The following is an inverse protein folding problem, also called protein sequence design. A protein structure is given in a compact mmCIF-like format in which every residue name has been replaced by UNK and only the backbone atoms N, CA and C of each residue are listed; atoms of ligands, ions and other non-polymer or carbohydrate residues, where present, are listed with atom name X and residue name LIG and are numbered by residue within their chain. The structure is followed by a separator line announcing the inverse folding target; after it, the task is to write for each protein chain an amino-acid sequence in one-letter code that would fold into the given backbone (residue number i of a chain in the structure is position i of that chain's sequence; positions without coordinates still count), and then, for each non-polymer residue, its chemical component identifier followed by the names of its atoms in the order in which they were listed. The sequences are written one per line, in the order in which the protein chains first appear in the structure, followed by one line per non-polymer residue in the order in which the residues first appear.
data_IF_110132768831
#
_entry.id   IF_110132768831
#
_cell.length_a   1.000
_cell.length_b   1.000
_cell.length_c   1.000
_cell.angle_alpha   90.00
_cell.angle_beta   90.00
_cell.angle_gamma   90.00
#
_symmetry.space_group_name_H-M   'P 1'
#
loop_
_entity.id
_entity.type
_entity.pdbx_description
1 polymer ?
#
# COMPACT_ATOMS: atom_id res chain seq x y z
N UNK A 1 9.77 17.73 -13.67
CA UNK A 1 11.49 17.94 -12.35
C UNK A 1 12.23 16.64 -11.97
N UNK A 2 11.30 15.46 -12.15
CA UNK A 2 12.44 14.23 -12.11
C UNK A 2 12.32 13.77 -13.42
N UNK A 3 13.63 13.35 -13.84
CA UNK A 3 12.60 12.71 -15.37
C UNK A 3 12.15 11.53 -15.06
N UNK A 4 12.00 10.99 -16.75
CA UNK A 4 10.55 10.18 -17.06
C UNK A 4 10.47 8.87 -16.35
N UNK A 5 11.73 8.28 -15.57
CA UNK A 5 12.08 7.41 -14.81
C UNK A 5 11.61 7.23 -13.50
N UNK A 6 11.09 8.82 -13.22
CA UNK A 6 10.86 8.96 -11.70
C UNK A 6 9.40 9.32 -11.06
N UNK A 7 8.80 8.24 -11.13
CA UNK A 7 7.22 8.44 -10.51
C UNK A 7 7.16 8.59 -9.21
N UNK A 8 6.51 9.80 -9.27
CA UNK A 8 6.59 10.38 -7.90
C UNK A 8 5.67 9.15 -6.77
N UNK A 9 4.61 8.44 -7.54
CA UNK A 9 3.69 7.70 -6.74
C UNK A 9 4.48 6.61 -5.93
N UNK A 10 5.65 6.38 -6.97
CA UNK A 10 6.14 5.32 -5.97
C UNK A 10 6.91 5.47 -5.14
N UNK A 11 7.26 6.90 -4.49
CA UNK A 11 8.24 6.98 -3.41
C UNK A 11 7.11 7.09 -2.25
N UNK A 12 5.87 7.49 -2.17
CA UNK A 12 4.44 7.42 -2.11
C UNK A 12 4.48 5.73 -1.09
N UNK A 13 4.65 4.67 -2.35
CA UNK A 13 4.55 3.29 -1.68
C UNK A 13 5.60 3.07 -1.02
N UNK A 14 6.67 3.15 -0.86
CA UNK A 14 8.24 3.24 -0.63
C UNK A 14 7.75 3.61 1.23
N UNK A 15 7.41 5.12 1.31
CA UNK A 15 6.76 5.52 2.85
C UNK A 15 5.68 4.63 3.50
N UNK A 16 4.88 4.45 2.65
CA UNK A 16 3.98 3.67 3.04
C UNK A 16 4.27 2.57 3.64
N UNK A 17 5.04 1.35 2.87
CA UNK A 17 5.44 0.21 3.67
C UNK A 17 7.02 0.71 4.23
N UNK A 18 8.00 1.40 4.62
CA UNK A 18 8.95 1.60 5.45
C UNK A 18 7.62 2.17 6.81
N UNK A 19 6.64 2.81 6.81
CA UNK A 19 6.10 3.01 7.64
C UNK A 19 4.75 1.79 8.52
N UNK A 20 4.46 1.27 7.94
CA UNK A 20 3.17 -0.43 7.87
C UNK A 20 4.46 -1.31 8.15
N UNK A 21 5.65 -1.05 8.30
CA UNK A 21 6.94 -2.17 8.69
C UNK A 21 6.94 -1.67 9.96
N UNK A 22 7.25 -0.65 10.20
CA UNK A 22 7.45 0.06 11.64
C UNK A 22 6.46 -0.36 12.53
N UNK A 23 5.37 0.12 12.22
CA UNK A 23 3.51 0.07 13.21
C UNK A 23 3.20 -1.32 13.23
N UNK A 24 3.41 -2.21 11.77
CA UNK A 24 3.42 -3.36 11.89
C UNK A 24 3.77 -4.36 12.84
N UNK A 25 5.25 -4.09 12.99
CA UNK A 25 5.94 -4.64 14.01
C UNK A 25 5.65 -4.52 15.28
N UNK A 26 5.70 -3.11 15.32
CA UNK A 26 5.21 -2.53 16.69
C UNK A 26 4.06 -3.77 17.14
N UNK A 27 2.90 -3.91 16.24
CA UNK A 27 1.67 -4.49 16.54
C UNK A 27 1.66 -5.62 17.14
N UNK A 28 2.63 -6.26 15.95
CA UNK A 28 3.40 -8.09 16.17
C UNK A 28 3.70 -8.72 17.66
N UNK A 29 4.12 -7.58 18.39
CA UNK A 29 5.22 -7.49 19.65
C UNK A 29 4.08 -8.16 21.08
N UNK A 30 3.31 -7.63 20.39
CA UNK A 30 1.97 -7.73 21.72
C UNK A 30 0.93 -8.40 21.03
N UNK A 31 0.73 -9.49 21.85
CA UNK A 31 -0.43 -10.47 21.68
C UNK A 31 -0.52 -11.42 20.52
N UNK A 32 -1.61 -12.51 20.23
CA UNK A 32 -1.46 -13.73 19.75
C UNK A 32 -1.40 -13.52 17.88
N UNK A 33 -1.09 -14.57 16.98
CA UNK A 33 -0.68 -14.48 15.84
C UNK A 33 -2.24 -14.34 15.33
N UNK A 34 -3.33 -14.70 15.94
CA UNK A 34 -4.75 -14.76 15.27
C UNK A 34 -5.51 -13.24 15.67
N UNK A 35 -4.75 -13.19 16.66
CA UNK A 35 -5.69 -11.34 17.27
C UNK A 35 -4.59 -10.09 16.37
N UNK A 36 -3.14 -10.64 15.90
CA UNK A 36 -2.40 -9.90 15.14
C UNK A 36 -3.46 -9.79 13.60
N UNK A 37 -3.33 -11.22 13.12
CA UNK A 37 -3.95 -11.44 11.66
C UNK A 37 -5.90 -10.68 11.39
N UNK A 38 -5.84 -10.75 12.38
CA UNK A 38 -7.83 -10.37 12.58
C UNK A 38 -7.52 -9.08 12.70
N UNK A 39 -6.55 -8.08 13.57
CA UNK A 39 -6.61 -6.35 12.99
C UNK A 39 -6.37 -6.26 12.02
N UNK A 40 -5.26 -7.08 11.60
CA UNK A 40 -4.45 -6.57 10.18
C UNK A 40 -6.29 -6.73 9.21
N UNK A 41 -6.28 -7.88 8.89
CA UNK A 41 -7.84 -8.42 8.40
C UNK A 41 -8.93 -6.82 8.68
N UNK A 42 -9.25 -6.61 9.78
CA UNK A 42 -10.31 -5.58 9.79
C UNK A 42 -9.76 -3.98 9.10
N UNK A 43 -8.37 -3.85 9.25
CA UNK A 43 -7.61 -2.36 8.58
C UNK A 43 -7.99 -2.64 6.76
N UNK A 44 -8.08 -3.90 5.81
CA UNK A 44 -7.49 -3.88 5.05
C UNK A 44 -9.01 -4.41 4.27
N UNK A 45 -9.61 -5.55 4.55
CA UNK A 45 -10.69 -6.02 3.81
C UNK A 45 -12.17 -5.34 3.85
N UNK A 46 -12.50 -4.49 5.14
CA UNK A 46 -13.77 -4.03 4.92
C UNK A 46 -13.88 -2.91 3.48
N UNK A 47 -12.70 -1.73 3.38
CA UNK A 47 -12.94 -0.59 2.24
C UNK A 47 -12.33 -1.27 1.31
N UNK A 48 -11.25 -2.20 1.41
CA UNK A 48 -10.83 -2.92 -0.14
C UNK A 48 -11.95 -3.65 -0.89
N UNK A 49 -13.26 -4.53 -0.42
CA UNK A 49 -14.28 -4.99 -0.64
C UNK A 49 -15.19 -4.53 -1.24
N UNK A 50 -15.86 -2.89 -0.64
CA UNK A 50 -16.68 -2.34 -0.84
C UNK A 50 -15.90 -1.41 -2.60
N UNK A 51 -14.34 -1.83 -2.50
CA UNK A 51 -13.46 -0.40 -4.11
C UNK A 51 -13.71 -2.05 -4.54
N UNK A 52 -13.60 -3.03 -4.72
CA UNK A 52 -13.57 -3.83 -5.74
C UNK A 52 -15.25 -4.16 -6.06
N UNK A 53 -15.85 -4.07 -5.44
CA UNK A 53 -17.97 -3.87 -5.46
C UNK A 53 -17.86 -2.81 -6.57
N UNK A 54 -17.53 -1.50 -6.25
CA UNK A 54 -17.49 -0.84 -6.61
C UNK A 54 -17.06 -0.55 -8.39
N UNK A 55 -15.46 -1.21 -8.45
CA UNK A 55 -14.68 -1.16 -9.60
C UNK A 55 -15.69 -2.11 -10.45
N UNK A 56 -15.89 -3.56 -9.73
CA UNK A 56 -16.57 -4.28 -11.18
C UNK A 56 -18.19 -4.14 -11.42
N UNK A 57 -18.97 -3.57 -10.35
CA UNK A 57 -20.34 -3.31 -10.42
C UNK A 57 -20.97 -1.83 -11.41
N UNK A 58 -19.72 -0.72 -10.89
CA UNK A 58 -20.21 0.68 -11.23
C UNK A 58 -19.37 1.13 -12.66
N UNK A 59 -17.60 0.76 -12.18
CA UNK A 59 -16.93 1.17 -13.44
C UNK A 59 -16.93 0.40 -14.28
N UNK A 60 -17.06 -1.38 -14.25
CA UNK A 60 -16.84 -2.01 -14.89
C UNK A 60 -17.91 -1.31 -15.97
N UNK A 61 -19.05 -2.15 -16.12
CA UNK A 61 -20.64 -1.79 -16.92
C UNK A 61 -20.31 -0.46 -17.39
N UNK A 62 -19.97 0.75 -16.58
CA UNK A 62 -19.54 1.97 -17.33
C UNK A 62 -18.71 2.55 -18.25
N UNK A 63 -17.66 1.71 -18.37
CA UNK A 63 -16.24 1.91 -18.99
C UNK A 63 -16.05 0.31 -19.76
N UNK A 64 -16.77 -0.91 -20.38
CA UNK A 64 -17.27 -1.61 -20.87
C UNK A 64 -17.49 -1.18 -22.57
N UNK A 65 -16.84 -1.21 -23.61
CA UNK A 65 -17.17 -1.23 -24.55
C UNK A 65 -18.05 -2.24 -25.07
N UNK A 66 -18.54 -3.34 -24.32
CA UNK A 66 -19.61 -4.48 -24.58
C UNK A 66 -20.93 -3.78 -23.83
N UNK A 67 -21.12 -2.62 -23.22
CA UNK A 67 -22.28 -2.13 -22.53
C UNK A 67 -22.69 -2.56 -21.50
N UNK A 68 -23.39 -2.49 -20.39
CA UNK A 68 -24.03 -2.64 -19.24
C UNK A 68 -24.31 -4.51 -19.36
N UNK A 69 -25.13 -4.85 -20.15
CA UNK A 69 -25.83 -6.41 -20.17
C UNK A 69 -24.85 -7.18 -20.66
N UNK A 70 -24.03 -7.04 -21.29
CA UNK A 70 -22.96 -8.15 -22.25
C UNK A 70 -22.00 -8.40 -21.08
N UNK A 71 -21.28 -6.70 -20.58
CA UNK A 71 -20.48 -7.03 -19.39
C UNK A 71 -21.18 -8.15 -18.11
N UNK A 72 -22.44 -7.56 -17.89
CA UNK A 72 -22.43 -8.76 -16.52
C UNK A 72 -23.26 -9.86 -16.79
N UNK A 73 -23.34 -10.19 -18.62
CA UNK A 73 -23.06 -11.51 -18.32
C UNK A 73 -21.84 -12.15 -18.88
N UNK A 74 -20.82 -11.50 -19.56
CA UNK A 74 -19.69 -12.35 -19.85
C UNK A 74 -18.43 -11.68 -19.41
N UNK A 75 -18.42 -11.30 -18.39
CA UNK A 75 -17.15 -10.23 -17.49
C UNK A 75 -16.96 -10.96 -15.87
N UNK A 76 -17.76 -12.74 -15.95
CA UNK A 76 -17.98 -12.83 -14.81
C UNK A 76 -17.96 -12.07 -13.13
N UNK A 77 -18.62 -11.21 -13.45
CA UNK A 77 -18.22 -10.32 -12.39
C UNK A 77 -17.88 -10.65 -10.88
N UNK A 78 -19.19 -11.96 -10.40
CA UNK A 78 -18.58 -12.71 -9.28
C UNK A 78 -17.29 -13.27 -8.96
N UNK A 79 -16.97 -14.27 -9.75
CA UNK A 79 -15.70 -14.84 -10.03
C UNK A 79 -14.58 -13.24 -9.96
N UNK A 80 -14.48 -11.85 -10.96
CA UNK A 80 -13.78 -11.42 -10.81
C UNK A 80 -13.80 -10.65 -9.80
N UNK A 81 -14.65 -10.63 -8.40
CA UNK A 81 -14.47 -10.54 -7.15
C UNK A 81 -14.42 -11.11 -6.05
N UNK A 82 -14.53 -12.43 -6.49
CA UNK A 82 -14.18 -13.12 -5.85
C UNK A 82 -12.42 -13.06 -5.66
N UNK A 83 -11.91 -13.39 -6.52
CA UNK A 83 -10.49 -13.52 -7.12
C UNK A 83 -9.99 -12.44 -6.68
N UNK A 84 -10.64 -11.13 -6.40
CA UNK A 84 -9.51 -9.85 -6.66
C UNK A 84 -9.91 -9.59 -4.74
N UNK A 85 -10.81 -10.04 -4.35
CA UNK A 85 -11.13 -9.91 -3.02
C UNK A 85 -9.84 -11.32 -2.55
N UNK A 86 -9.45 -12.35 -2.99
CA UNK A 86 -8.77 -13.37 -2.83
C UNK A 86 -6.63 -13.01 -2.82
N UNK A 87 -6.90 -12.51 -4.05
CA UNK A 87 -6.06 -11.30 -4.03
C UNK A 87 -5.77 -10.20 -4.80
N UNK A 88 -5.85 -9.00 -4.20
CA UNK A 88 -5.86 -7.60 -4.85
C UNK A 88 -5.46 -7.38 -6.21
N UNK A 89 -4.40 -8.01 -6.82
CA UNK A 89 -3.38 -7.56 -7.71
C UNK A 89 -4.59 -7.77 -8.86
N UNK A 90 -5.32 -8.99 -8.59
CA UNK A 90 -6.30 -9.64 -9.97
C UNK A 90 -7.29 -8.62 -9.88
N UNK A 91 -7.86 -7.48 -9.10
CA UNK A 91 -8.57 -6.70 -9.22
C UNK A 91 -7.79 -5.46 -10.13
N UNK A 92 -6.66 -5.09 -10.42
CA UNK A 92 -5.97 -4.33 -10.85
C UNK A 92 -6.95 -3.68 -12.35
N UNK A 93 -7.10 -5.05 -13.05
CA UNK A 93 -7.75 -4.93 -14.93
C UNK A 93 -8.44 -5.86 -14.62
N UNK A 94 -9.93 -5.40 -15.32
CA UNK A 94 -11.33 -5.67 -15.04
C UNK A 94 -11.44 -6.60 -16.57
N UNK A 95 -11.74 -7.38 -16.65
CA UNK A 95 -12.05 -7.94 -17.87
C UNK A 95 -12.85 -7.07 -18.99
N UNK A 96 -12.61 -6.67 -20.28
CA UNK A 96 -13.72 -5.67 -20.82
C UNK A 96 -13.65 -4.39 -20.83
N UNK A 97 -12.83 -3.68 -19.91
CA UNK A 97 -13.06 -2.48 -19.03
C UNK A 97 -11.61 -1.68 -19.83
N UNK A 98 -11.95 -0.61 -20.19
CA UNK A 98 -11.12 0.60 -20.67
C UNK A 98 -11.60 1.94 -20.72
N UNK A 99 -10.61 2.74 -20.26
CA UNK A 99 -11.14 4.02 -20.02
C UNK A 99 -10.66 4.74 -20.91
N UNK A 100 -9.26 4.83 -22.11
CA UNK A 100 -9.08 5.48 -23.20
C UNK A 100 -8.26 4.61 -24.00
N UNK A 101 -7.86 5.52 -25.07
CA UNK A 101 -7.19 4.26 -26.35
C UNK A 101 -5.99 3.64 -25.56
N UNK A 102 -5.96 2.74 -25.51
CA UNK A 102 -4.68 1.48 -24.99
C UNK A 102 -3.44 1.77 -26.13
N UNK A 103 -3.36 2.63 -27.18
CA UNK A 103 -2.27 3.19 -27.78
C UNK A 103 -1.82 3.87 -27.34
N UNK A 104 -2.48 5.13 -27.00
CA UNK A 104 -2.01 6.42 -26.49
C UNK A 104 -1.56 5.53 -24.99
N UNK A 105 -1.52 5.00 -24.07
CA UNK A 105 -0.68 4.11 -22.92
C UNK A 105 -1.78 2.93 -22.37
N UNK A 106 -0.87 2.58 -21.95
CA UNK A 106 -1.06 0.57 -21.34
C UNK A 106 -1.90 0.77 -19.88
N UNK A 107 -1.92 2.33 -19.48
CA UNK A 107 -2.48 2.29 -18.21
C UNK A 107 -4.31 2.24 -18.20
N UNK A 108 -4.22 2.73 -20.08
CA UNK A 108 -6.07 2.77 -20.23
C UNK A 108 -6.77 1.24 -19.45
N UNK A 109 -6.06 0.05 -19.38
CA UNK A 109 -6.89 -0.88 -19.13
C UNK A 109 -6.62 -1.22 -17.65
N UNK A 110 -5.93 -0.63 -16.86
CA UNK A 110 -6.02 -0.88 -15.18
C UNK A 110 -7.00 0.09 -14.70
N UNK A 111 -7.90 -0.42 -14.61
CA UNK A 111 -9.18 -0.45 -13.51
C UNK A 111 -8.57 0.13 -12.24
N UNK A 112 -7.69 -0.25 -11.64
CA UNK A 112 -7.39 0.37 -10.24
C UNK A 112 -5.90 -0.63 -9.88
N UNK A 113 -5.17 0.71 -10.50
CA UNK A 113 -3.22 0.45 -10.61
C UNK A 113 -2.89 -0.15 -9.06
N UNK A 114 -3.54 0.83 -8.06
CA UNK A 114 -2.97 0.90 -6.40
C UNK A 114 -2.86 -0.85 -5.82
N UNK A 115 -4.13 -1.50 -6.52
CA UNK A 115 -4.29 -2.95 -5.64
C UNK A 115 -3.22 -3.73 -5.75
N UNK A 116 -1.99 -3.53 -6.75
CA UNK A 116 -1.10 -4.19 -6.69
C UNK A 116 0.14 -4.25 -5.60
N UNK A 117 0.05 -2.99 -4.69
CA UNK A 117 0.85 -3.08 -3.30
C UNK A 117 -0.51 -4.03 -2.28
N UNK A 118 -1.32 -4.16 -2.17
CA UNK A 118 -2.05 -4.19 -1.05
C UNK A 118 -2.03 -5.99 -1.35
N UNK A 119 -1.47 -6.64 -1.90
CA UNK A 119 -1.07 -7.81 -2.28
C UNK A 119 0.24 -8.16 -1.58
N UNK A 120 1.10 -7.12 -1.60
CA UNK A 120 2.33 -7.22 -1.23
C UNK A 120 2.58 -7.09 0.36
N UNK A 121 1.66 -5.92 0.48
CA UNK A 121 1.42 -5.79 2.31
C UNK A 121 0.61 -6.97 3.21
N UNK A 122 -0.71 -7.42 2.04
CA UNK A 122 -0.68 -8.75 3.12
C UNK A 122 0.41 -9.71 2.89
N UNK A 123 1.45 -10.18 1.77
CA UNK A 123 2.33 -11.01 1.89
C UNK A 123 3.09 -10.54 3.35
N UNK A 124 3.53 -9.18 3.44
CA UNK A 124 4.56 -8.99 4.56
C UNK A 124 3.91 -8.76 5.99
N UNK A 125 2.36 -9.21 6.00
CA UNK A 125 1.83 -10.05 7.07
C UNK A 125 1.62 -11.27 7.37
N UNK A 126 1.62 -11.94 6.43
CA UNK A 126 1.65 -13.54 6.40
C UNK A 126 3.40 -13.20 7.39
N UNK A 127 4.24 -13.28 7.05
CA UNK A 127 5.51 -13.40 6.80
C UNK A 127 5.80 -13.15 8.52
N UNK A 128 5.41 -11.87 8.72
CA UNK A 128 5.39 -11.28 10.28
C UNK A 128 4.55 -13.11 11.17
N UNK A 129 3.28 -13.07 10.60
CA UNK A 129 2.79 -14.07 11.33
C UNK A 129 3.03 -15.07 11.83
N UNK A 130 3.89 -15.86 10.71
CA UNK A 130 4.77 -16.72 10.71
C UNK A 130 5.88 -16.98 11.75
N UNK A 131 6.50 -15.26 11.61
CA UNK A 131 7.82 -15.48 12.21
C UNK A 131 7.54 -15.41 13.81
N UNK A 132 6.36 -14.39 14.30
CA UNK A 132 5.60 -14.39 15.34
C UNK A 132 5.19 -16.29 15.86
N UNK A 133 4.64 -16.88 15.22
CA UNK A 133 4.36 -18.40 15.47
C UNK A 133 5.50 -19.18 15.75
N UNK A 134 6.62 -18.66 15.29
CA UNK A 134 8.05 -19.81 15.71
C UNK A 134 8.88 -19.43 16.13
N UNK A 135 8.41 -17.44 17.26
CA UNK A 135 9.27 -16.93 17.68
C UNK A 135 10.37 -16.52 17.30
N UNK A 136 10.37 -16.31 16.07
CA UNK A 136 11.61 -15.38 15.43
C UNK A 136 11.33 -13.95 15.08
N UNK A 137 10.18 -13.73 15.62
CA UNK A 137 10.03 -12.16 15.55
C UNK A 137 11.20 -11.43 16.24
N UNK A 138 12.66 -11.22 15.54
CA UNK A 138 13.49 -10.29 16.17
C UNK A 138 14.03 -9.67 15.14
N UNK A 139 14.96 -8.53 16.00
CA UNK A 139 15.73 -7.72 15.17
C UNK A 139 16.96 -8.83 14.05
N UNK A 140 17.33 -9.41 14.23
CA UNK A 140 18.09 -10.52 13.28
C UNK A 140 17.33 -10.77 12.06
N UNK A 141 16.63 -11.20 12.44
CA UNK A 141 15.72 -12.13 11.32
C UNK A 141 14.94 -10.73 10.71
N UNK A 142 14.91 -9.52 10.74
CA UNK A 142 14.48 -8.57 10.36
C UNK A 142 15.42 -8.30 9.48
N UNK A 143 16.90 -8.22 9.84
CA UNK A 143 17.67 -7.37 9.51
C UNK A 143 18.29 -8.69 8.33
N UNK A 144 18.09 -10.08 8.29
CA UNK A 144 18.07 -10.99 7.46
C UNK A 144 17.04 -10.90 5.97
N UNK A 145 16.05 -10.96 6.64
CA UNK A 145 15.18 -10.78 5.44
C UNK A 145 14.92 -8.93 4.68
N UNK A 146 15.65 -8.05 4.98
CA UNK A 146 16.13 -6.92 4.70
C UNK A 146 17.19 -7.66 3.32
N UNK A 147 18.49 -8.13 4.24
CA UNK A 147 19.53 -8.21 3.67
C UNK A 147 19.45 -9.33 2.41
N UNK A 148 18.50 -10.24 2.26
CA UNK A 148 17.67 -11.30 1.11
C UNK A 148 17.29 -10.67 0.06
N UNK A 149 16.09 -9.88 0.44
CA UNK A 149 15.40 -8.81 -0.23
C UNK A 149 16.07 -7.82 -0.81
N UNK A 150 17.57 -7.50 -0.58
CA UNK A 150 18.26 -6.18 -0.96
C UNK A 150 18.83 -6.82 -2.25
N UNK A 151 19.40 -8.10 -1.57
CA UNK A 151 20.52 -8.91 -2.27
C UNK A 151 20.09 -9.69 -3.59
N UNK A 152 18.50 -10.22 -3.29
CA UNK A 152 17.72 -10.80 -4.50
C UNK A 152 17.62 -9.80 -5.58
N UNK A 153 17.28 -8.19 -5.12
CA UNK A 153 17.25 -7.14 -6.69
C UNK A 153 18.18 -7.32 -6.98
N UNK A 154 19.78 -7.19 -6.46
CA UNK A 154 21.05 -6.67 -6.91
C UNK A 154 21.28 -8.15 -7.86
N UNK A 155 21.47 -9.01 -7.39
CA UNK A 155 22.13 -10.08 -8.47
C UNK A 155 21.01 -11.05 -9.14
N UNK A 156 19.39 -10.80 -8.85
CA UNK A 156 18.75 -11.23 -9.75
C UNK A 156 17.63 -10.61 -10.49
N UNK A 157 17.94 -9.62 -11.76
CA UNK A 157 16.78 -8.52 -11.96
C UNK A 157 16.70 -9.19 -13.26
N UNK A 158 15.22 -9.26 -12.78
CA UNK A 158 13.88 -10.10 -13.92
C UNK A 158 14.22 -11.21 -14.22
N UNK A 159 14.66 -12.47 -13.08
CA UNK A 159 14.56 -13.85 -13.42
C UNK A 159 13.44 -14.56 -14.37
N UNK A 160 12.34 -14.47 -14.12
CA UNK A 160 11.10 -15.09 -14.89
C UNK A 160 10.17 -14.29 -15.25
N UNK A 161 9.53 -14.37 -16.65
CA UNK A 161 8.45 -12.95 -17.12
C UNK A 161 7.29 -13.23 -16.72
N UNK A 162 7.01 -14.75 -16.06
CA UNK A 162 5.86 -15.04 -15.67
C UNK A 162 5.41 -14.71 -14.53
N UNK A 163 6.01 -14.61 -13.72
CA UNK A 163 5.83 -13.92 -11.51
C UNK A 163 6.10 -12.75 -11.02
N UNK A 164 4.80 -12.20 -11.95
CA UNK A 164 4.94 -10.80 -11.69
C UNK A 164 4.63 -10.45 -10.18
N UNK A 165 4.18 -11.80 -9.25
CA UNK A 165 3.94 -11.26 -7.49
C UNK A 165 5.15 -11.41 -7.15
N UNK A 166 5.92 -12.36 -7.58
CA UNK A 166 7.24 -12.25 -6.57
C UNK A 166 7.96 -11.23 -7.21
N UNK A 167 8.02 -10.48 -8.67
CA UNK A 167 8.70 -9.50 -9.02
C UNK A 167 8.35 -8.12 -8.22
N UNK A 168 7.14 -8.11 -8.09
CA UNK A 168 7.05 -7.28 -7.31
C UNK A 168 6.87 -6.95 -5.90
N UNK A 169 7.13 -8.23 -5.18
CA UNK A 169 7.27 -8.51 -3.55
C UNK A 169 8.57 -8.47 -3.25
N UNK A 170 9.75 -8.66 -4.37
CA UNK A 170 10.96 -8.63 -4.07
C UNK A 170 11.68 -7.40 -4.13
N UNK A 171 10.83 -6.70 -4.54
CA UNK A 171 10.96 -5.27 -4.92
C UNK A 171 10.34 -4.25 -3.82
N UNK A 172 9.85 -4.31 -3.49
CA UNK A 172 8.60 -3.50 -2.13
C UNK A 172 9.31 -4.13 -0.80
N UNK A 173 9.17 -5.45 -0.57
CA UNK A 173 9.21 -6.00 0.68
C UNK A 173 10.24 -5.77 1.71
N UNK A 174 11.72 -5.34 0.80
CA UNK A 174 12.74 -4.65 1.76
C UNK A 174 12.57 -3.30 2.47
N UNK A 175 11.78 -2.52 1.75
CA UNK A 175 11.34 -1.09 2.22
C UNK A 175 10.43 -1.52 3.92
N UNK A 176 9.56 -2.49 3.85
CA UNK A 176 8.96 -3.21 4.86
C UNK A 176 9.53 -3.63 6.19
N UNK A 177 10.67 -4.34 5.43
CA UNK A 177 11.79 -4.87 6.61
C UNK A 177 12.50 -4.07 6.99
N UNK A 178 13.04 -3.13 6.35
CA UNK A 178 13.93 -1.65 6.45
C UNK A 178 12.51 -0.83 7.90
N UNK A 179 11.88 -0.70 7.66
CA UNK A 179 10.79 -0.46 8.82
C UNK A 179 10.42 -1.20 9.96
N UNK A 180 10.50 -2.46 10.04
CA UNK A 180 10.63 -3.19 10.99
C UNK A 180 11.39 -3.25 11.52
N UNK A 181 13.10 -3.61 11.32
CA UNK A 181 14.33 -3.58 11.63
C UNK A 181 14.02 -2.15 12.60
N UNK A 182 13.85 -0.84 12.13
CA UNK A 182 14.09 0.24 12.33
C UNK A 182 13.12 0.12 14.03
N UNK A 183 11.99 -0.49 13.55
CA UNK A 183 10.97 -0.49 15.39
C UNK A 183 12.26 -1.22 16.12
N UNK A 184 12.98 -2.41 16.43
CA UNK A 184 13.92 -3.11 17.57
C UNK A 184 14.91 -2.30 17.84
N UNK A 185 15.88 -0.94 16.22
CA UNK A 185 16.67 -0.23 16.61
C UNK A 185 16.62 1.27 17.36
N UNK A 186 14.73 1.12 16.86
CA UNK A 186 14.48 2.98 18.08
C UNK A 186 13.61 2.33 19.24
N UNK A 187 13.73 1.68 19.41
CA UNK A 187 13.46 0.71 20.93
C UNK A 187 14.30 0.76 21.86
N UNK A 188 15.35 0.57 21.30
CA UNK A 188 17.22 0.99 22.06
C UNK A 188 17.55 2.16 21.81
N UNK A 189 17.38 2.82 20.93
CA UNK A 189 18.28 3.89 20.51
C UNK A 189 16.98 4.88 20.41
N UNK A 190 17.36 6.14 21.31
CA UNK A 190 16.35 7.45 21.16
C UNK A 190 16.68 8.29 20.08
N UNK A 191 15.63 8.63 19.15
CA UNK A 191 15.33 8.89 17.82
C UNK A 191 16.28 10.32 17.93
N UNK A 192 16.70 10.81 16.69
CA UNK A 192 18.10 11.67 16.79
C UNK A 192 17.55 12.95 15.20
N UNK A 193 17.22 14.03 15.81
CA UNK A 193 17.14 14.70 14.61
C UNK A 193 18.58 15.04 13.82
N UNK A 194 19.60 14.83 14.34
CA UNK A 194 21.09 15.10 13.24
C UNK A 194 20.77 13.95 12.74
N UNK A 195 21.11 12.52 13.16
CA UNK A 195 20.81 11.73 12.03
C UNK A 195 19.57 11.69 11.15
N UNK A 196 18.41 11.75 11.54
CA UNK A 196 17.73 12.35 10.43
C UNK A 196 17.76 13.39 9.52
N UNK A 197 18.23 14.52 9.47
CA UNK A 197 18.74 15.35 8.91
C UNK A 197 19.91 14.52 7.83
N UNK A 198 20.57 14.02 8.95
CA UNK A 198 22.16 13.36 7.68
C UNK A 198 21.75 12.07 6.69
N UNK A 199 20.29 11.69 7.17
CA UNK A 199 19.60 10.50 6.58
C UNK A 199 18.99 10.95 5.10
N UNK A 200 18.23 12.09 5.63
CA UNK A 200 17.20 13.19 4.56
C UNK A 200 18.19 13.52 3.44
N UNK A 201 19.11 14.12 3.69
CA UNK A 201 20.20 14.58 2.68
C UNK A 201 20.87 14.03 1.80
N UNK A 202 21.17 12.38 2.47
CA UNK A 202 22.01 11.45 1.67
C UNK A 202 20.48 10.32 0.70
N UNK A 203 19.72 10.36 1.40
CA UNK A 203 17.87 10.05 0.57
C UNK A 203 18.18 10.94 -0.43
N UNK A 204 18.01 12.60 -0.36
CA UNK A 204 17.94 13.40 -1.45
C UNK A 204 18.93 13.33 -2.40
N UNK A 205 20.27 13.15 -1.79
CA UNK A 205 21.58 13.03 -2.87
C UNK A 205 21.64 11.39 -3.99
N UNK A 206 20.95 10.67 -2.74
CA UNK A 206 21.10 9.11 -4.02
C UNK A 206 19.77 9.45 -4.79
N UNK A 207 18.47 10.49 -4.79
CA UNK A 207 17.31 10.59 -5.60
C UNK A 207 18.21 11.88 -6.67
N UNK A 208 19.29 11.79 -6.58
CA UNK A 208 19.53 12.92 -7.68
C UNK A 208 20.32 12.12 -8.51
N UNK A 209 21.15 10.89 -7.87
CA UNK A 209 22.30 10.73 -8.84
C UNK A 209 21.68 8.72 -8.87
N UNK A 210 21.25 8.53 -8.67
CA UNK A 210 20.52 6.93 -8.82
C UNK A 210 19.38 6.93 -9.32
N UNK A 211 18.98 5.59 -10.06
CA UNK A 211 18.00 4.82 -10.55
C UNK A 211 16.68 4.97 -9.95
N UNK A 212 15.37 6.12 -9.74
CA UNK A 212 13.97 5.41 -8.83
C UNK A 212 13.90 4.40 -8.13
N UNK A 213 14.15 3.32 -8.83
CA UNK A 213 14.42 1.92 -8.32
C UNK A 213 15.40 1.20 -7.69
N UNK A 214 16.60 2.41 -8.00
CA UNK A 214 17.33 2.18 -6.30
C UNK A 214 16.95 2.09 -5.25
N UNK A 215 17.58 1.26 -4.31
CA UNK A 215 17.50 1.40 -2.71
C UNK A 215 18.15 2.43 -2.47
N UNK A 216 18.11 3.96 -2.71
CA UNK A 216 18.79 5.13 -2.06
C UNK A 216 17.21 5.36 -1.34
N UNK A 217 15.78 5.84 -1.75
CA UNK A 217 14.91 6.09 -0.88
C UNK A 217 14.62 5.36 0.17
N UNK A 218 15.59 3.82 0.56
CA UNK A 218 15.31 3.70 1.83
C UNK A 218 15.98 4.26 3.02
N UNK A 219 17.03 5.01 2.45
CA UNK A 219 17.16 6.01 3.34
C UNK A 219 16.83 6.98 4.31
N UNK A 220 15.10 7.04 3.47
CA UNK A 220 14.14 8.19 4.03
C UNK A 220 13.68 7.26 5.04
N UNK A 221 14.09 6.21 5.07
CA UNK A 221 13.07 5.75 6.54
C UNK A 221 13.28 6.04 7.66
N UNK A 222 14.79 6.00 8.08
CA UNK A 222 14.86 6.65 9.71
C UNK A 222 14.32 8.45 9.47
N UNK A 223 14.38 9.03 8.82
CA UNK A 223 13.81 10.26 8.78
C UNK A 223 12.08 10.41 9.15
N UNK A 224 11.54 9.16 8.16
CA UNK A 224 10.19 9.26 7.73
C UNK A 224 9.57 8.65 9.59
N UNK A 225 10.54 7.78 9.95
CA UNK A 225 9.87 7.25 11.39
C UNK A 225 9.68 8.44 12.28
N UNK A 226 11.39 9.17 12.11
CA UNK A 226 10.98 9.81 12.76
C UNK A 226 10.40 11.07 13.20
N UNK A 227 9.76 11.50 12.07
CA UNK A 227 8.60 12.16 12.02
C UNK A 227 7.31 12.06 12.51
N UNK A 228 6.91 10.42 12.30
CA UNK A 228 6.00 9.67 12.77
C UNK A 228 5.93 9.96 14.45
N UNK A 229 6.94 9.60 14.96
CA UNK A 229 7.08 9.31 16.72
C UNK A 229 7.57 10.44 17.49
N UNK A 230 7.86 11.80 16.55
CA UNK A 230 8.13 12.58 17.41
C UNK A 230 7.74 13.44 18.03
N UNK A 231 7.50 13.83 19.14
CA UNK A 231 6.16 14.40 20.17
C UNK A 231 6.42 15.90 19.54
N UNK A 232 7.23 16.65 19.05
CA UNK A 232 7.37 17.50 18.89
C UNK A 232 6.33 18.24 17.15
N UNK A 233 6.33 16.83 16.74
CA UNK A 233 5.14 17.08 15.29
C UNK A 233 4.04 16.39 15.91
N UNK A 234 3.33 17.95 16.07
CA UNK A 234 1.72 17.39 16.11
C UNK A 234 1.09 17.72 15.57
N UNK A 235 0.20 17.13 14.54
CA UNK A 235 -0.89 17.78 13.46
C UNK A 235 -2.09 17.57 14.24
N UNK A 236 -2.55 18.47 14.64
CA UNK A 236 -3.70 18.00 15.87
C UNK A 236 -5.15 18.14 14.72
N UNK A 237 -5.10 18.56 13.48
CA UNK A 237 -5.87 19.08 12.71
C UNK A 237 -6.38 17.77 12.14
N UNK A 238 -5.17 17.56 11.80
CA UNK A 238 -5.38 15.63 10.94
C UNK A 238 -6.29 14.54 12.06
N UNK A 239 -5.76 14.91 12.77
CA UNK A 239 -6.74 13.27 13.84
C UNK A 239 -7.90 13.60 14.10
N UNK A 240 -8.59 15.25 13.73
CA UNK A 240 -10.05 15.48 13.55
C UNK A 240 -10.94 14.57 12.47
N UNK A 241 -9.96 14.67 11.31
CA UNK A 241 -10.50 13.72 9.80
C UNK A 241 -10.22 13.01 9.82
N UNK A 242 -9.85 11.80 10.67
CA UNK A 242 -9.17 10.08 10.66
C UNK A 242 -8.58 9.87 9.47
N UNK A 243 -8.13 8.72 10.07
CA UNK A 243 -7.13 8.15 9.29
C UNK A 243 -7.52 7.20 7.77
N UNK A 244 -7.88 8.49 6.63
CA UNK A 244 -8.23 9.03 5.19
C UNK A 244 -7.15 8.35 4.78
N UNK A 245 -6.28 7.87 4.36
CA UNK A 245 -4.97 7.85 3.94
C UNK A 245 -5.19 6.31 3.53
N UNK A 246 -5.71 5.12 3.50
CA UNK A 246 -5.71 3.84 3.29
C UNK A 246 -7.51 3.97 2.41
N UNK A 247 -8.22 4.77 2.56
CA UNK A 247 -9.27 4.80 1.38
C UNK A 247 -9.19 6.13 0.39
N UNK A 248 -8.20 7.10 0.46
CA UNK A 248 -7.59 7.70 -0.41
C UNK A 248 -6.61 7.13 -1.65
N UNK A 249 -5.89 6.36 -1.01
CA UNK A 249 -5.28 4.83 -1.89
C UNK A 249 -5.97 4.37 -2.34
N UNK A 250 -6.89 3.61 -2.16
CA UNK A 250 -7.52 2.98 -2.78
C UNK A 250 -8.52 3.23 -3.62
N UNK A 251 -8.95 4.71 -3.73
CA UNK A 251 -9.73 5.47 -4.53
C UNK A 251 -9.19 6.39 -5.44
N UNK A 252 -7.96 6.57 -5.81
CA UNK A 252 -6.94 7.56 -5.74
C UNK A 252 -7.08 7.18 -7.22
N UNK A 253 -6.79 5.88 -8.05
CA UNK A 253 -6.48 5.28 -9.05
C UNK A 253 -7.89 5.66 -9.85
N UNK A 254 -8.81 4.41 -9.35
CA UNK A 254 -10.01 4.91 -9.90
C UNK A 254 -10.83 6.39 -10.53
N UNK A 255 -10.37 7.08 -9.38
CA UNK A 255 -11.12 8.43 -9.35
C UNK A 255 -10.40 9.12 -10.47
N UNK A 256 -8.86 8.74 -10.84
CA UNK A 256 -8.01 9.25 -11.56
C UNK A 256 -8.20 9.15 -12.85
N UNK A 257 -8.86 7.61 -13.55
CA UNK A 257 -8.99 6.85 -14.86
C UNK A 257 -10.74 7.25 -15.06
N UNK A 258 -11.44 7.99 -14.25
CA UNK A 258 -12.50 8.51 -14.40
C UNK A 258 -12.54 9.68 -14.55
N UNK A 259 -11.71 10.81 -14.51
CA UNK A 259 -11.33 11.99 -14.40
C UNK A 259 -10.76 12.25 -15.73
N UNK A 260 -9.56 11.60 -15.69
CA UNK A 260 -9.00 11.19 -17.63
C UNK A 260 -9.92 10.47 -18.51
N UNK A 261 -10.60 10.21 -18.66
CA UNK A 261 -12.15 9.81 -19.60
C UNK A 261 -12.35 11.24 -19.56
N UNK A 262 -13.33 11.63 -18.18
CA UNK A 262 -14.07 12.76 -18.66
C UNK A 262 -13.62 13.75 -19.56
N UNK A 263 -12.10 14.09 -19.19
CA UNK A 263 -11.73 15.19 -19.43
C UNK A 263 -11.00 14.80 -20.86
N UNK A 264 -10.55 13.79 -21.68
CA UNK A 264 -10.06 13.54 -23.02
C UNK A 264 -8.80 14.13 -23.32
N UNK A 265 -9.62 14.90 -24.53
CA UNK A 265 -8.47 15.91 -24.97
C UNK A 265 -7.81 16.82 -24.42
N UNK A 266 -8.54 16.93 -23.37
CA UNK A 266 -8.32 18.42 -22.48
C UNK A 266 -7.66 18.03 -20.92
N UNK A 267 -7.24 16.48 -20.92
CA UNK A 267 -6.68 16.37 -19.76
C UNK A 267 -5.04 16.36 -19.84
N UNK A 268 -4.81 16.57 -18.77
CA UNK A 268 -3.42 17.59 -18.44
C UNK A 268 -2.58 17.09 -16.74
N UNK A 269 -1.83 17.03 -16.66
CA UNK A 269 -1.34 16.08 -15.27
C UNK A 269 -2.04 17.16 -14.19
N UNK A 270 -1.96 18.42 -13.90
CA UNK A 270 -2.71 19.64 -13.56
C UNK A 270 -4.20 19.65 -13.35
N UNK A 271 -5.03 19.10 -14.75
CA UNK A 271 -6.53 19.05 -14.49
C UNK A 271 -6.98 18.09 -13.37
N UNK A 272 -6.19 16.66 -14.26
CA UNK A 272 -6.44 15.54 -13.55
C UNK A 272 -6.36 15.60 -12.08
N UNK A 273 -5.02 15.92 -11.76
CA UNK A 273 -4.61 16.49 -9.83
C UNK A 273 -5.69 16.62 -9.54
N UNK A 274 -5.91 18.17 -10.29
CA UNK A 274 -6.68 19.01 -9.38
C UNK A 274 -7.60 18.68 -9.30
N UNK A 275 -8.87 17.73 -9.93
CA UNK A 275 -10.12 17.26 -10.25
C UNK A 275 -10.30 16.35 -8.83
N UNK A 276 -9.24 14.83 -9.24
CA UNK A 276 -9.39 14.11 -8.63
C UNK A 276 -9.34 13.64 -7.04
N UNK A 277 -7.69 15.13 -6.79
CA UNK A 277 -7.38 14.84 -5.16
C UNK A 277 -8.85 15.15 -4.33
N UNK A 278 -9.51 16.52 -4.72
CA UNK A 278 -10.73 16.20 -3.56
C UNK A 278 -11.86 15.02 -3.79
N UNK A 279 -12.35 14.93 -4.69
CA UNK A 279 -12.76 13.88 -4.85
C UNK A 279 -12.48 12.60 -4.39
N UNK A 280 -10.96 12.05 -4.43
CA UNK A 280 -10.59 10.85 -3.79
C UNK A 280 -10.58 10.76 -2.39
N UNK A 281 -10.21 12.54 -1.70
CA UNK A 281 -10.21 12.35 -0.41
C UNK A 281 -11.71 12.54 0.36
N UNK A 282 -12.55 13.07 -0.82
CA UNK A 282 -14.14 12.65 0.14
C UNK A 282 -14.30 11.24 0.10
N UNK A 283 -13.96 10.79 -0.96
CA UNK A 283 -14.22 9.02 -0.86
C UNK A 283 -13.55 8.35 -0.05
N UNK A 284 -12.23 8.93 0.03
CA UNK A 284 -11.49 8.35 1.83
C UNK A 284 -12.01 8.88 3.05
N UNK A 285 -12.61 10.00 3.07
CA UNK A 285 -13.54 10.38 4.01
C UNK A 285 -14.35 9.56 4.72
N UNK A 286 -14.95 9.09 3.55
CA UNK A 286 -16.51 8.54 3.65
C UNK A 286 -16.45 7.05 3.94
N UNK A 287 -15.06 6.29 3.32
CA UNK A 287 -14.25 5.31 3.29
C UNK A 287 -14.18 4.55 5.23
N UNK A 288 -13.38 6.11 5.38
CA UNK A 288 -13.12 5.70 6.56
C UNK A 288 -14.24 5.78 8.03
N UNK A 289 -15.26 6.86 7.74
CA UNK A 289 -16.61 7.44 8.35
C UNK A 289 -17.30 6.37 8.83
N UNK A 290 -18.18 5.61 7.20
CA UNK A 290 -19.16 5.08 7.11
C UNK A 290 -18.44 3.33 7.12
N UNK A 291 -17.24 2.90 6.64
CA UNK A 291 -16.81 1.38 7.08
C UNK A 291 -15.60 1.15 7.77
N UNK A 292 -14.07 1.76 7.87
CA UNK A 292 -13.34 1.51 8.59
C UNK A 292 -13.08 1.89 9.96
N UNK A 293 -13.97 2.62 10.59
CA UNK A 293 -14.06 3.19 11.41
C UNK A 293 -15.09 1.88 12.36
N UNK A 294 -16.02 1.85 11.79
CA UNK A 294 -16.81 0.31 12.48
C UNK A 294 -16.42 -0.66 12.18
N UNK A 295 -15.40 -1.53 11.78
CA UNK A 295 -15.00 -2.40 11.48
C UNK A 295 -13.81 -2.65 12.53
N UNK A 296 -12.80 -1.41 12.73
CA UNK A 296 -12.05 -1.47 13.47
C UNK A 296 -12.40 -1.43 14.99
N UNK A 297 -13.65 -1.40 15.26
CA UNK A 297 -14.25 -1.34 16.94
C UNK A 297 -14.47 -2.98 16.77
N UNK A 298 -14.68 -3.81 16.22
CA UNK A 298 -13.98 -5.29 16.26
C UNK A 298 -12.83 -5.83 16.55
N UNK A 299 -11.96 -4.92 16.39
CA UNK A 299 -10.82 -5.48 17.25
C UNK A 299 -11.10 -6.05 19.12
N UNK A 300 -12.14 -5.45 19.52
CA UNK A 300 -12.17 -5.66 20.78
C UNK A 300 -12.63 -7.13 21.20
N UNK A 301 -13.56 -8.13 19.69
CA UNK A 301 -13.71 -9.02 20.11
C UNK A 301 -13.08 -10.07 21.03
N UNK A 302 -13.55 -10.44 22.26
CA UNK A 302 -12.26 -11.25 23.23
C UNK A 302 -11.66 -12.86 23.16
N UNK A 303 -12.32 -13.12 22.41
CA UNK A 303 -12.01 -14.59 21.44
C UNK A 303 -10.42 -15.11 21.21
N UNK A 304 -10.15 -13.80 20.78
CA UNK A 304 -8.95 -13.44 19.91
C UNK A 304 -7.64 -13.23 21.00
N UNK A 305 -7.79 -12.61 21.83
CA UNK A 305 -7.07 -12.36 23.50
C UNK A 305 -7.00 -13.37 23.82
N UNK A 306 -5.98 -14.09 23.69
CA UNK A 306 -5.33 -14.89 24.98
C UNK A 306 -4.45 -13.62 25.69
N UNK A 307 -4.95 -13.79 27.30
CA UNK A 307 -3.77 -12.93 28.21
C UNK A 307 -2.42 -13.93 27.59
N UNK A 308 -1.73 -13.00 28.09
CA UNK A 308 0.41 -13.34 28.16
C UNK A 308 0.05 -14.00 29.72
N UNK A 309 0.29 -14.99 29.22
CA UNK A 309 0.48 -16.30 30.46
C UNK A 309 1.44 -15.51 31.25
N UNK A 310 1.22 -14.79 32.28
CA UNK A 310 2.29 -14.22 33.53
C UNK A 310 3.50 -15.31 33.70
N UNK A 311 4.89 -15.23 33.67
CA UNK A 311 5.47 -15.96 34.28
C UNK A 311 5.85 -16.23 35.92
#
# INVERSE_FOLDING_TARGET
LLGDDKILGIFGVYAFFITSGFLVTQSAQFGSVGGFLWRRALRIYPALVVCILLSVYVLGPLFSPLGIRRYLRWSNPLETTVLSVLNPSYGMKLPNVQFYDPAISWLATFTNGSLWSISQEIFCYLILAALMAIGLLRAPFMALALAVGVTWQLFFEHPWPDTQLITDFTFIAPYFFCGSLLWFVMEKWQPNLVLASIFAALGVLCLVFLPAYSYGPMLFAYPLVYIAISPSIQLPTLDRLGDVSYGTYLYGWPVEQVVNHALGQYSTWWTVFGLSLPITLLLGWLSWHLLEKHALRLKRISFLQRQPVSP
#
